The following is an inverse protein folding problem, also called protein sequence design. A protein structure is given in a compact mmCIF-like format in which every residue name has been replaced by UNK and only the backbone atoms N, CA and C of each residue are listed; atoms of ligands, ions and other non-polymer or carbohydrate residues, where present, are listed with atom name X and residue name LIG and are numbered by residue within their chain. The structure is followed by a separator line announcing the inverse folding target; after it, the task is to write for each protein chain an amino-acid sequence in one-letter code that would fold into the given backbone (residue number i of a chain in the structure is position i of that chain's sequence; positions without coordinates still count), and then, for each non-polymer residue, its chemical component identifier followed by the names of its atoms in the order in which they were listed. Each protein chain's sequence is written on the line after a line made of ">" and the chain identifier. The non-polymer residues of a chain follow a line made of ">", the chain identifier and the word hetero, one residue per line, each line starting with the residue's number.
data_IF_621713001221
#
_entry.id   IF_621713001221
#
_cell.length_a   1.000
_cell.length_b   1.000
_cell.length_c   1.000
_cell.angle_alpha   90.00
_cell.angle_beta   90.00
_cell.angle_gamma   90.00
#
_symmetry.space_group_name_H-M   'P 1'
#
loop_
_entity.id
_entity.type
_entity.pdbx_description
1 polymer ?
#
# COMPACT_ATOMS: atom_id res chain seq x y z
N UNK A 1 13.13 -5.51 -43.38
CA UNK A 1 13.53 -6.67 -42.88
C UNK A 1 14.70 -6.65 -42.28
N UNK A 2 14.20 -6.59 -40.94
CA UNK A 2 14.94 -6.07 -39.89
C UNK A 2 15.83 -6.83 -38.96
N UNK A 3 16.91 -7.13 -39.39
CA UNK A 3 17.56 -8.58 -38.84
C UNK A 3 17.48 -8.23 -37.08
N UNK A 4 16.61 -8.22 -36.10
CA UNK A 4 16.84 -8.38 -34.68
C UNK A 4 17.96 -9.36 -34.46
N UNK A 5 19.07 -8.79 -34.32
CA UNK A 5 20.59 -9.55 -33.27
C UNK A 5 19.00 -9.90 -31.99
N UNK A 6 19.26 -10.60 -31.41
CA UNK A 6 19.53 -11.81 -30.29
C UNK A 6 20.78 -11.28 -29.83
N UNK A 7 21.15 -10.49 -29.01
CA UNK A 7 21.78 -10.44 -28.08
C UNK A 7 21.97 -11.44 -27.35
N UNK A 8 22.61 -12.87 -27.20
CA UNK A 8 22.59 -13.67 -26.62
C UNK A 8 23.29 -13.14 -25.05
N UNK A 9 22.58 -13.22 -24.11
CA UNK A 9 22.55 -12.89 -22.95
C UNK A 9 24.30 -12.71 -22.03
N UNK A 10 24.85 -11.85 -22.05
CA UNK A 10 26.41 -11.86 -20.77
C UNK A 10 26.43 -13.32 -20.04
N UNK A 11 27.24 -14.43 -20.28
CA UNK A 11 27.52 -14.97 -19.41
C UNK A 11 27.24 -14.28 -18.20
N UNK A 12 26.95 -14.24 -17.11
CA UNK A 12 27.12 -13.43 -15.65
C UNK A 12 28.31 -14.37 -15.16
N UNK A 13 29.46 -13.81 -15.13
CA UNK A 13 30.82 -13.88 -14.37
C UNK A 13 30.53 -15.10 -13.44
N UNK A 14 30.89 -15.80 -13.02
CA UNK A 14 30.65 -16.62 -11.98
C UNK A 14 32.29 -16.24 -11.27
N UNK A 15 31.65 -16.05 -9.63
CA UNK A 15 33.02 -16.51 -8.71
C UNK A 15 33.24 -17.53 -8.26
N UNK A 16 34.31 -18.14 -7.92
CA UNK A 16 34.44 -19.56 -7.86
C UNK A 16 35.98 -19.38 -6.89
N UNK A 17 35.51 -19.77 -5.94
CA UNK A 17 36.60 -20.03 -4.86
C UNK A 17 36.99 -21.68 -4.48
N UNK A 18 38.14 -21.63 -5.20
CA UNK A 18 38.91 -22.12 -5.73
C UNK A 18 39.59 -23.06 -4.23
N UNK A 19 39.47 -23.72 -3.43
CA UNK A 19 40.12 -24.60 -1.82
C UNK A 19 41.25 -25.44 -2.57
N UNK A 20 42.69 -25.01 -2.90
CA UNK A 20 43.93 -25.82 -3.38
C UNK A 20 44.30 -26.13 -3.15
N UNK A 21 45.07 -28.04 -3.47
CA UNK A 21 45.94 -28.74 -2.69
C UNK A 21 47.05 -28.12 -3.58
N UNK A 22 48.50 -28.51 -2.64
CA UNK A 22 49.91 -28.73 -2.57
C UNK A 22 49.92 -28.70 -4.05
N UNK A 23 50.52 -27.57 -4.50
CA UNK A 23 50.44 -27.20 -6.74
C UNK A 23 50.73 -28.20 -7.24
N UNK A 24 50.14 -29.41 -7.53
CA UNK A 24 50.68 -30.02 -8.83
C UNK A 24 49.75 -29.21 -10.41
N UNK A 25 50.17 -29.98 -10.85
CA UNK A 25 49.72 -29.21 -12.63
C UNK A 25 48.42 -29.14 -12.40
N UNK A 26 47.50 -29.63 -12.11
CA UNK A 26 45.83 -30.19 -11.92
C UNK A 26 45.62 -28.30 -11.60
N UNK A 27 45.71 -27.87 -10.63
CA UNK A 27 45.14 -26.64 -10.09
C UNK A 27 44.97 -25.36 -11.13
N UNK A 28 46.56 -25.41 -11.42
CA UNK A 28 46.14 -24.50 -12.50
C UNK A 28 45.96 -24.60 -13.61
N UNK A 29 46.31 -25.59 -14.13
CA UNK A 29 45.28 -26.06 -15.18
C UNK A 29 43.45 -25.92 -15.21
N UNK A 30 43.13 -25.93 -14.29
CA UNK A 30 41.44 -26.02 -14.09
C UNK A 30 41.73 -24.37 -13.79
N UNK A 31 42.47 -23.67 -13.23
CA UNK A 31 42.48 -22.16 -13.08
C UNK A 31 42.12 -21.34 -14.60
N UNK A 32 43.19 -22.34 -15.19
CA UNK A 32 43.11 -21.71 -16.68
C UNK A 32 42.15 -21.94 -17.54
N UNK A 33 41.30 -22.92 -17.17
CA UNK A 33 40.12 -23.58 -18.13
C UNK A 33 38.67 -22.62 -17.87
N UNK A 34 38.96 -22.36 -15.94
CA UNK A 34 37.43 -21.43 -15.57
C UNK A 34 37.13 -20.03 -15.94
N UNK A 35 38.93 -19.74 -15.90
CA UNK A 35 39.45 -17.93 -16.56
C UNK A 35 38.88 -18.08 -17.58
N UNK A 36 39.45 -19.42 -18.73
CA UNK A 36 38.78 -19.26 -20.33
C UNK A 36 37.37 -19.41 -20.50
N UNK A 37 36.55 -20.04 -19.49
CA UNK A 37 35.18 -20.32 -19.82
C UNK A 37 34.40 -18.15 -18.92
N UNK A 38 35.00 -17.67 -18.76
CA UNK A 38 34.90 -15.98 -18.38
C UNK A 38 34.59 -16.29 -16.41
N UNK A 39 34.90 -16.91 -15.88
CA UNK A 39 34.71 -17.19 -14.51
C UNK A 39 35.97 -16.19 -13.59
N UNK A 40 35.77 -15.58 -12.88
CA UNK A 40 36.69 -15.04 -11.84
C UNK A 40 36.93 -16.25 -11.41
N UNK A 41 38.32 -16.94 -10.77
CA UNK A 41 38.41 -17.85 -9.85
C UNK A 41 39.88 -17.28 -8.69
N UNK A 42 39.05 -17.48 -7.20
CA UNK A 42 39.88 -16.78 -6.22
C UNK A 42 40.25 -18.33 -5.98
N UNK A 43 41.90 -18.23 -5.37
CA UNK A 43 42.32 -19.18 -4.48
C UNK A 43 42.31 -18.92 -2.84
N UNK A 44 42.33 -20.19 -2.98
CA UNK A 44 42.11 -19.67 -0.55
C UNK A 44 43.52 -19.71 -0.37
N UNK A 45 43.41 -18.95 0.74
CA UNK A 45 44.82 -18.35 1.33
C UNK A 45 45.60 -19.37 1.86
N UNK A 46 45.06 -20.54 2.05
CA UNK A 46 46.04 -21.92 2.69
C UNK A 46 45.58 -22.56 2.14
N UNK A 47 46.77 -23.99 1.68
CA UNK A 47 46.61 -25.20 1.35
C UNK A 47 45.34 -25.66 1.76
N UNK A 48 44.53 -26.67 1.30
CA UNK A 48 43.26 -27.06 1.57
C UNK A 48 43.61 -27.43 3.42
N UNK A 49 44.46 -28.57 3.19
CA UNK A 49 43.93 -29.22 4.90
C UNK A 49 44.42 -27.88 6.16
N UNK A 50 44.39 -27.01 5.56
CA UNK A 50 44.89 -25.51 6.69
C UNK A 50 43.58 -24.70 6.38
N UNK A 51 42.77 -24.68 5.20
CA UNK A 51 41.42 -24.07 4.94
C UNK A 51 40.45 -23.79 6.36
N UNK A 52 40.42 -23.24 7.03
CA UNK A 52 39.20 -22.79 8.40
C UNK A 52 37.64 -22.35 8.07
N UNK A 53 37.55 -22.49 6.82
CA UNK A 53 36.44 -21.19 6.58
C UNK A 53 36.68 -19.85 6.27
N UNK A 54 37.70 -18.90 7.15
CA UNK A 54 37.90 -17.86 6.56
C UNK A 54 39.09 -17.20 6.33
N UNK A 55 39.58 -18.02 5.18
CA UNK A 55 40.85 -17.54 4.58
C UNK A 55 40.60 -18.51 2.76
N UNK A 56 39.97 -17.47 2.33
CA UNK A 56 39.03 -16.79 2.74
C UNK A 56 37.65 -17.15 2.77
N UNK A 57 36.38 -16.91 3.41
CA UNK A 57 34.54 -17.35 3.76
C UNK A 57 34.06 -17.61 2.48
N UNK A 58 33.07 -18.96 2.31
CA UNK A 58 33.15 -19.16 1.08
C UNK A 58 31.53 -17.75 0.53
N UNK A 59 30.99 -17.78 1.56
CA UNK A 59 29.73 -16.89 1.46
C UNK A 59 29.76 -15.71 0.28
N UNK A 60 30.54 -15.36 -0.45
CA UNK A 60 30.97 -14.68 -1.24
C UNK A 60 31.10 -14.86 -2.73
N UNK A 61 31.36 -16.36 -2.34
CA UNK A 61 31.62 -16.83 -4.13
C UNK A 61 30.00 -17.84 -4.86
N UNK A 62 30.02 -17.71 -5.48
CA UNK A 62 28.75 -18.62 -6.20
C UNK A 62 29.14 -20.37 -6.62
N UNK A 63 30.57 -20.22 -6.43
CA UNK A 63 30.43 -21.96 -6.45
C UNK A 63 31.97 -22.25 -5.48
N UNK A 64 32.44 -23.37 -4.49
CA UNK A 64 33.63 -23.63 -4.74
C UNK A 64 33.89 -24.65 -4.35
N UNK A 65 35.31 -24.50 -4.96
CA UNK A 65 35.63 -25.92 -5.35
C UNK A 65 36.65 -26.74 -4.52
N UNK A 66 36.15 -27.86 -3.97
CA UNK A 66 37.67 -28.72 -3.02
C UNK A 66 38.22 -29.35 -3.97
N UNK A 67 39.23 -29.25 -3.57
CA UNK A 67 40.17 -30.06 -4.67
C UNK A 67 41.36 -30.69 -3.84
N UNK A 68 40.54 -31.59 -3.29
CA UNK A 68 41.46 -32.49 -2.11
C UNK A 68 42.54 -33.03 -3.02
N UNK A 69 43.70 -33.48 -3.23
CA UNK A 69 44.72 -33.93 -3.82
C UNK A 69 45.85 -34.76 -3.31
N UNK A 70 46.86 -34.23 -3.77
CA UNK A 70 47.96 -34.81 -3.23
C UNK A 70 48.54 -35.18 -1.52
N UNK A 71 47.83 -33.92 -1.10
CA UNK A 71 47.38 -33.58 0.75
C UNK A 71 46.59 -34.79 1.07
N UNK A 72 45.68 -36.33 0.61
CA UNK A 72 44.73 -36.35 0.76
C UNK A 72 45.10 -37.55 2.05
N UNK A 73 46.07 -37.59 2.68
CA UNK A 73 46.33 -38.44 4.41
C UNK A 73 46.01 -37.42 5.05
N UNK A 74 46.01 -36.13 4.82
CA UNK A 74 45.77 -34.88 6.05
C UNK A 74 44.37 -34.33 5.75
N UNK A 75 43.84 -34.52 6.93
CA UNK A 75 42.47 -33.80 6.63
C UNK A 75 42.06 -32.03 6.98
N UNK A 76 41.63 -31.43 6.16
CA UNK A 76 41.03 -30.16 6.03
C UNK A 76 40.93 -30.01 8.00
N UNK A 77 40.59 -28.79 8.40
CA UNK A 77 40.23 -28.92 9.55
C UNK A 77 38.90 -28.96 9.94
N UNK A 78 38.35 -29.17 11.05
CA UNK A 78 36.69 -29.34 11.24
C UNK A 78 35.87 -27.81 11.03
N UNK A 79 36.79 -26.86 11.38
CA UNK A 79 36.90 -25.34 11.22
C UNK A 79 35.89 -25.03 9.66
N UNK A 80 36.83 -25.79 8.67
CA UNK A 80 36.86 -25.16 7.20
C UNK A 80 35.32 -26.62 6.74
N UNK A 81 35.65 -27.52 7.25
CA UNK A 81 35.18 -28.54 6.85
C UNK A 81 33.17 -28.15 7.35
N UNK A 82 32.79 -27.72 8.53
CA UNK A 82 31.41 -27.00 9.02
C UNK A 82 31.48 -25.98 8.17
N UNK A 83 32.15 -25.10 7.76
CA UNK A 83 31.81 -23.82 6.64
C UNK A 83 31.32 -24.34 5.40
N UNK A 84 32.21 -25.33 5.31
CA UNK A 84 31.76 -25.68 3.63
C UNK A 84 30.23 -26.55 3.80
N UNK A 85 29.80 -27.07 5.05
CA UNK A 85 28.66 -27.74 4.70
C UNK A 85 27.89 -26.28 5.22
N UNK A 86 27.52 -25.64 5.78
CA UNK A 86 27.14 -24.54 6.34
C UNK A 86 26.88 -23.57 4.62
N UNK A 87 27.29 -23.36 4.33
CA UNK A 87 27.70 -22.83 3.12
C UNK A 87 26.99 -23.35 1.92
N UNK A 88 26.63 -24.83 1.66
CA UNK A 88 25.78 -25.46 0.90
C UNK A 88 23.99 -25.25 1.37
N UNK A 89 24.40 -25.62 2.88
CA UNK A 89 22.69 -25.34 3.42
C UNK A 89 22.36 -24.05 3.04
N UNK A 90 23.24 -23.39 2.66
CA UNK A 90 22.84 -21.70 2.97
C UNK A 90 22.77 -21.08 1.04
N UNK A 91 22.70 -22.00 0.26
CA UNK A 91 22.70 -22.22 -1.00
C UNK A 91 23.48 -22.02 -1.95
N UNK A 92 24.64 -22.26 -1.10
CA UNK A 92 26.05 -22.47 -1.83
C UNK A 92 25.99 -23.90 -3.20
N UNK A 93 27.17 -23.16 -4.03
CA UNK A 93 27.44 -24.13 -5.07
C UNK A 93 28.81 -25.01 -4.84
N UNK A 94 28.78 -26.60 -4.87
CA UNK A 94 29.71 -26.94 -4.05
C UNK A 94 30.35 -28.27 -4.61
N UNK A 95 31.33 -28.29 -5.65
CA UNK A 95 32.31 -29.45 -6.43
C UNK A 95 33.14 -30.15 -5.71
N UNK A 96 33.36 -31.78 -5.77
CA UNK A 96 34.10 -32.21 -4.71
C UNK A 96 34.74 -33.50 -5.69
N UNK A 97 35.98 -34.14 -5.35
CA UNK A 97 36.81 -34.94 -6.08
C UNK A 97 36.61 -36.10 -5.26
N UNK A 98 37.72 -37.24 -6.23
CA UNK A 98 38.33 -38.52 -5.65
C UNK A 98 38.39 -38.63 -3.64
N UNK A 99 38.79 -37.54 -3.41
CA UNK A 99 39.67 -37.64 -2.35
C UNK A 99 39.28 -37.30 -0.94
N UNK A 100 38.74 -36.72 -1.01
CA UNK A 100 37.02 -36.76 -0.11
C UNK A 100 36.02 -37.90 0.50
N UNK A 101 35.76 -38.44 -0.88
CA UNK A 101 35.10 -40.01 -0.38
C UNK A 101 36.51 -40.82 0.57
N UNK A 102 37.61 -41.06 -0.17
CA UNK A 102 37.99 -41.72 0.37
C UNK A 102 39.17 -41.02 1.99
N UNK A 103 38.99 -39.64 2.46
CA UNK A 103 38.71 -39.35 3.37
C UNK A 103 37.53 -39.61 4.34
N UNK A 104 36.78 -40.27 4.05
CA UNK A 104 35.44 -40.41 4.49
C UNK A 104 35.31 -42.01 4.73
N UNK A 105 35.64 -42.50 3.59
CA UNK A 105 35.19 -44.12 4.22
C UNK A 105 36.43 -45.46 4.29
N UNK A 106 37.35 -44.76 3.80
CA UNK A 106 38.90 -45.34 3.78
C UNK A 106 39.51 -44.98 5.27
N UNK A 107 39.93 -43.91 5.45
CA UNK A 107 40.54 -43.36 6.57
C UNK A 107 39.66 -42.57 7.91
N UNK A 108 38.20 -43.11 7.94
CA UNK A 108 37.15 -42.44 8.86
C UNK A 108 36.81 -41.28 9.30
N UNK A 109 37.48 -40.22 8.38
CA UNK A 109 38.31 -38.76 8.72
C UNK A 109 37.05 -37.79 8.26
N UNK A 110 37.15 -36.48 8.46
CA UNK A 110 36.38 -35.48 7.48
C UNK A 110 34.72 -36.23 7.24
N UNK A 111 34.32 -36.59 8.43
CA UNK A 111 33.14 -36.81 8.46
C UNK A 111 32.21 -35.97 8.32
N UNK A 112 32.38 -34.66 8.62
CA UNK A 112 31.44 -33.61 8.52
C UNK A 112 31.08 -33.25 7.22
N UNK A 113 31.98 -33.38 6.41
CA UNK A 113 31.55 -33.73 5.06
C UNK A 113 31.10 -34.40 4.36
N UNK A 114 30.47 -35.53 5.00
CA UNK A 114 29.60 -36.52 4.40
C UNK A 114 28.47 -36.10 4.10
N UNK A 115 27.65 -34.80 4.84
CA UNK A 115 26.34 -34.50 4.04
C UNK A 115 26.79 -34.00 2.08
N UNK A 116 27.59 -33.54 2.07
CA UNK A 116 28.26 -32.75 0.75
C UNK A 116 29.11 -33.62 -0.26
N UNK A 117 29.52 -34.52 0.72
CA UNK A 117 30.31 -36.03 -0.67
C UNK A 117 29.54 -37.16 -1.15
N UNK A 118 29.09 -36.69 -2.17
CA UNK A 118 28.03 -37.62 -2.97
C UNK A 118 28.53 -38.55 -3.44
N UNK A 119 29.77 -39.32 -2.99
CA UNK A 119 30.35 -40.62 -4.21
C UNK A 119 31.22 -41.42 -3.07
N UNK A 120 30.71 -42.56 -2.63
CA UNK A 120 30.79 -43.79 -1.88
C UNK A 120 32.42 -43.81 -2.71
N UNK A 121 33.16 -44.91 -1.79
CA UNK A 121 34.62 -45.49 -2.29
C UNK A 121 34.33 -46.67 -1.57
N UNK A 122 35.12 -47.79 -2.16
CA UNK A 122 34.77 -49.05 -2.50
C UNK A 122 36.35 -49.53 -2.07
N UNK A 123 37.00 -48.88 -2.93
CA UNK A 123 38.52 -48.99 -3.43
C UNK A 123 39.00 -47.90 -4.07
N UNK A 124 40.19 -47.86 -4.75
CA UNK A 124 40.72 -46.72 -5.19
C UNK A 124 41.51 -47.69 -6.99
N UNK A 125 41.38 -46.40 -8.08
CA UNK A 125 42.63 -47.09 -8.96
C UNK A 125 43.21 -45.95 -9.85
N UNK A 126 44.43 -46.18 -10.49
CA UNK A 126 45.14 -45.02 -11.51
C UNK A 126 45.02 -46.03 -12.86
N UNK A 127 44.81 -45.35 -13.82
CA UNK A 127 44.53 -45.26 -15.12
C UNK A 127 43.78 -44.87 -16.01
N UNK A 128 43.54 -45.65 -17.35
CA UNK A 128 42.67 -45.44 -18.27
C UNK A 128 41.14 -45.17 -17.55
N UNK A 129 40.43 -43.89 -17.87
CA UNK A 129 39.05 -43.70 -17.54
C UNK A 129 38.39 -43.08 -18.98
N UNK A 130 37.44 -44.13 -19.06
CA UNK A 130 36.02 -43.64 -20.11
C UNK A 130 34.57 -43.28 -19.06
N UNK A 131 34.32 -42.35 -19.28
CA UNK A 131 32.96 -41.53 -18.92
C UNK A 131 31.86 -41.95 -19.84
N UNK A 132 30.82 -42.48 -19.43
CA UNK A 132 29.64 -42.47 -20.22
C UNK A 132 28.15 -42.18 -19.73
N UNK A 133 27.32 -41.31 -20.18
CA UNK A 133 25.92 -40.39 -19.69
C UNK A 133 25.18 -41.78 -18.99
N UNK A 134 24.26 -41.61 -18.08
CA UNK A 134 23.61 -42.41 -17.34
C UNK A 134 22.39 -42.31 -18.49
N UNK A 135 21.72 -43.22 -18.82
CA UNK A 135 20.70 -43.16 -20.06
C UNK A 135 19.36 -42.56 -18.86
N UNK A 136 19.11 -41.63 -19.66
CA UNK A 136 17.71 -40.68 -19.34
C UNK A 136 18.30 -39.36 -18.74
N UNK A 137 20.12 -39.03 -18.08
CA UNK A 137 20.51 -38.00 -17.74
C UNK A 137 21.32 -37.30 -19.02
N UNK A 138 20.87 -37.79 -20.13
CA UNK A 138 21.77 -36.87 -21.01
C UNK A 138 21.64 -35.78 -21.60
N UNK A 139 20.16 -34.77 -20.97
CA UNK A 139 20.01 -33.43 -21.41
C UNK A 139 20.60 -32.75 -19.75
N UNK A 140 20.69 -33.37 -18.63
CA UNK A 140 21.57 -32.63 -17.39
C UNK A 140 22.39 -31.52 -18.13
N UNK A 141 22.25 -30.10 -17.24
CA UNK A 141 22.71 -28.68 -17.85
C UNK A 141 24.58 -29.32 -17.88
N UNK A 142 25.17 -30.32 -16.53
CA UNK A 142 26.25 -30.40 -16.45
C UNK A 142 27.19 -30.89 -17.77
N UNK A 143 25.96 -32.40 -18.57
CA UNK A 143 26.91 -33.25 -19.39
C UNK A 143 26.37 -32.11 -21.17
N UNK A 144 26.28 -30.60 -20.94
CA UNK A 144 25.92 -29.98 -21.79
C UNK A 144 27.38 -29.63 -23.01
N UNK A 145 26.92 -30.40 -24.02
CA UNK A 145 28.06 -30.51 -25.12
C UNK A 145 29.50 -31.36 -24.61
N UNK A 146 28.76 -31.87 -23.98
CA UNK A 146 30.21 -33.48 -23.28
C UNK A 146 29.41 -34.15 -24.43
N UNK A 147 30.94 -34.97 -25.12
CA UNK A 147 30.47 -36.04 -26.07
C UNK A 147 30.33 -37.19 -25.06
N UNK A 148 29.33 -38.07 -25.87
CA UNK A 148 29.05 -39.73 -25.35
C UNK A 148 30.00 -40.42 -24.89
N UNK A 149 31.07 -39.67 -24.68
CA UNK A 149 32.44 -40.70 -24.22
C UNK A 149 33.31 -40.16 -23.75
N UNK A 150 33.85 -39.84 -22.71
CA UNK A 150 35.03 -39.24 -22.28
C UNK A 150 36.22 -39.97 -22.06
N UNK A 151 37.62 -40.11 -22.44
CA UNK A 151 38.86 -40.64 -22.25
C UNK A 151 39.69 -39.94 -21.96
N UNK A 152 40.23 -40.02 -20.35
CA UNK A 152 41.47 -39.53 -20.14
C UNK A 152 42.42 -40.69 -18.96
N UNK A 153 43.13 -40.20 -18.56
CA UNK A 153 44.19 -40.96 -17.85
C UNK A 153 43.92 -40.37 -16.01
N UNK A 154 43.74 -40.58 -14.88
CA UNK A 154 43.53 -40.47 -13.73
C UNK A 154 43.62 -41.02 -12.61
N UNK A 155 43.56 -40.94 -11.59
CA UNK A 155 43.36 -41.75 -10.36
C UNK A 155 41.43 -41.62 -10.17
N UNK A 156 40.81 -42.86 -9.72
CA UNK A 156 39.98 -42.67 -9.29
C UNK A 156 39.12 -43.56 -8.94
N UNK A 157 37.96 -43.42 -7.71
CA UNK A 157 37.16 -44.32 -7.39
C UNK A 157 36.30 -45.28 -7.67
N UNK A 158 36.81 -46.65 -7.35
CA UNK A 158 35.43 -47.86 -7.67
C UNK A 158 34.27 -47.15 -6.70
N UNK A 159 33.09 -47.53 -6.98
CA UNK A 159 32.21 -47.09 -5.32
C UNK A 159 30.78 -46.77 -6.45
N UNK A 160 29.85 -46.06 -5.81
CA UNK A 160 28.21 -46.25 -6.31
C UNK A 160 28.30 -44.57 -5.54
N UNK A 161 27.20 -43.93 -5.70
CA UNK A 161 26.48 -42.79 -5.72
C UNK A 161 25.77 -43.13 -4.01
N UNK A 162 26.35 -42.46 -2.57
CA UNK A 162 25.81 -42.25 -1.61
C UNK A 162 24.50 -42.20 -1.50
N UNK A 163 24.03 -43.00 -0.63
CA UNK A 163 22.19 -42.60 -0.05
C UNK A 163 22.31 -42.33 0.91
N UNK A 164 21.58 -40.75 0.65
CA UNK A 164 20.99 -40.03 1.54
C UNK A 164 19.17 -40.80 1.37
N UNK A 165 19.01 -40.54 3.05
CA UNK A 165 17.18 -40.49 3.38
C UNK A 165 16.53 -39.46 2.39
N UNK A 166 17.05 -37.99 2.40
CA UNK A 166 16.29 -37.02 1.84
C UNK A 166 16.90 -36.58 1.14
N UNK A 167 16.67 -35.80 -0.02
CA UNK A 167 17.09 -35.16 -1.46
C UNK A 167 18.49 -35.99 -2.10
N UNK A 168 17.73 -37.34 -2.38
CA UNK A 168 18.96 -38.45 -3.05
C UNK A 168 19.76 -37.36 -4.06
N UNK A 169 20.94 -37.99 -3.77
CA UNK A 169 21.89 -38.25 -4.87
C UNK A 169 21.52 -38.69 -6.05
N UNK A 170 21.95 -38.35 -7.67
CA UNK A 170 21.71 -38.92 -9.12
C UNK A 170 23.60 -39.10 -9.52
N UNK A 171 23.26 -40.65 -10.37
CA UNK A 171 24.10 -40.86 -11.15
C UNK A 171 24.34 -40.10 -12.28
N UNK A 172 24.83 -39.35 -13.21
CA UNK A 172 24.63 -38.48 -14.43
C UNK A 172 25.83 -39.34 -15.12
N UNK A 173 26.53 -39.68 -14.92
CA UNK A 173 28.08 -40.57 -15.80
C UNK A 173 28.62 -41.47 -14.80
N UNK A 174 28.51 -42.73 -15.44
CA UNK A 174 29.65 -43.78 -15.08
C UNK A 174 30.79 -44.35 -15.80
N UNK A 175 31.90 -44.93 -15.33
CA UNK A 175 32.96 -45.40 -16.15
C UNK A 175 32.84 -46.81 -16.89
N UNK A 176 34.00 -47.08 -17.29
CA UNK A 176 34.03 -48.44 -17.92
C UNK A 176 33.43 -49.78 -17.32
N UNK A 177 33.41 -49.59 -16.17
CA UNK A 177 33.66 -50.55 -14.97
C UNK A 177 32.10 -50.70 -14.33
N UNK A 178 31.25 -49.76 -14.56
CA UNK A 178 30.06 -49.25 -14.11
C UNK A 178 29.69 -48.41 -12.53
N UNK A 179 31.14 -48.13 -12.13
CA UNK A 179 31.17 -47.52 -11.14
C UNK A 179 30.54 -46.00 -11.17
N UNK A 180 29.61 -45.74 -10.30
CA UNK A 180 29.41 -43.86 -10.74
C UNK A 180 30.33 -43.23 -10.32
N UNK A 181 30.75 -42.10 -11.54
CA UNK A 181 31.57 -41.44 -12.14
C UNK A 181 31.49 -39.87 -11.82
N UNK A 182 29.94 -39.07 -12.25
CA UNK A 182 30.00 -37.95 -11.89
C UNK A 182 28.33 -37.82 -11.25
N UNK A 183 28.12 -37.85 -10.22
CA UNK A 183 26.98 -37.26 -9.06
C UNK A 183 26.76 -36.01 -9.05
N UNK A 184 25.49 -35.57 -9.11
CA UNK A 184 24.65 -34.37 -8.56
C UNK A 184 23.66 -34.34 -7.26
N UNK A 185 23.58 -33.40 -6.91
CA UNK A 185 22.43 -33.51 -5.76
C UNK A 185 22.08 -31.67 -5.49
N UNK A 186 20.21 -31.81 -4.83
CA UNK A 186 20.30 -30.31 -4.62
C UNK A 186 19.96 -30.82 -3.26
N UNK A 187 20.67 -30.10 -2.21
CA UNK A 187 20.74 -30.32 -0.58
C UNK A 187 20.49 -29.28 -0.01
N UNK A 188 19.42 -29.33 0.96
CA UNK A 188 19.11 -27.62 1.52
C UNK A 188 18.49 -26.82 0.51
N UNK A 189 19.40 -25.97 0.02
CA UNK A 189 19.40 -24.69 -0.53
C UNK A 189 20.32 -24.79 -1.73
N UNK A 190 21.22 -25.83 -1.53
CA UNK A 190 22.40 -25.81 -2.27
C UNK A 190 22.33 -26.65 -3.35
N UNK A 191 23.51 -26.51 -4.25
CA UNK A 191 23.90 -27.94 -5.38
C UNK A 191 24.95 -28.46 -4.96
N UNK A 192 25.33 -29.61 -5.11
CA UNK A 192 26.60 -30.34 -5.46
C UNK A 192 27.56 -30.92 -6.50
N UNK A 193 28.11 -31.04 -6.99
CA UNK A 193 28.46 -31.92 -8.22
C UNK A 193 29.67 -32.81 -7.41
N UNK A 194 30.11 -33.93 -7.41
CA UNK A 194 30.89 -35.19 -7.14
C UNK A 194 31.38 -35.58 -8.34
N UNK A 195 33.16 -35.53 -8.34
CA UNK A 195 33.40 -36.25 -9.18
C UNK A 195 34.81 -37.08 -8.84
N UNK A 196 34.29 -38.64 -8.96
CA UNK A 196 34.93 -39.92 -8.64
C UNK A 196 36.42 -40.18 -9.24
N UNK A 197 37.18 -39.30 -10.28
CA UNK A 197 37.91 -38.81 -10.35
C UNK A 197 39.21 -37.84 -9.81
N UNK A 198 40.06 -38.35 -9.56
CA UNK A 198 40.96 -36.79 -8.72
C UNK A 198 40.90 -35.87 -9.66
N UNK A 199 41.09 -34.93 -9.10
CA UNK A 199 41.66 -33.98 -9.75
C UNK A 199 43.05 -33.79 -9.57
N UNK A 200 43.87 -33.08 -8.56
CA UNK A 200 45.05 -33.24 -8.33
C UNK A 200 45.72 -35.05 -7.94
N UNK A 201 46.47 -35.68 -8.68
CA UNK A 201 47.17 -36.52 -8.01
C UNK A 201 48.48 -36.46 -8.55
N UNK A 202 49.40 -36.87 -7.77
CA UNK A 202 51.03 -36.83 -8.48
C UNK A 202 51.18 -36.02 -9.76
N UNK A 203 52.08 -36.61 -10.66
CA UNK A 203 52.08 -35.88 -11.91
C UNK A 203 50.91 -35.69 -12.68
N UNK A 204 50.16 -36.41 -12.66
CA UNK A 204 48.64 -36.39 -13.70
C UNK A 204 48.09 -35.16 -14.15
N UNK A 205 47.86 -34.88 -15.47
CA UNK A 205 47.36 -33.68 -15.68
C UNK A 205 45.57 -33.69 -15.88
N UNK A 206 45.19 -34.32 -15.24
CA UNK A 206 43.87 -34.44 -15.75
C UNK A 206 42.91 -33.48 -16.17
N UNK A 207 43.08 -32.49 -15.90
CA UNK A 207 42.45 -31.23 -16.29
C UNK A 207 43.12 -30.71 -17.52
N UNK A 208 44.19 -31.20 -18.18
CA UNK A 208 44.49 -30.71 -19.45
C UNK A 208 43.49 -31.58 -20.49
N UNK A 209 42.81 -32.25 -20.17
CA UNK A 209 41.82 -32.88 -21.09
C UNK A 209 41.05 -32.15 -21.21
N UNK A 210 40.13 -31.21 -22.45
CA UNK A 210 39.31 -30.17 -22.67
C UNK A 210 37.60 -30.86 -22.17
N UNK A 211 37.48 -31.92 -22.26
CA UNK A 211 35.83 -32.48 -22.36
C UNK A 211 35.61 -32.70 -20.45
N UNK A 212 36.95 -33.08 -19.42
CA UNK A 212 36.93 -33.16 -18.17
C UNK A 212 36.79 -32.09 -17.62
N UNK A 213 38.00 -30.39 -18.00
CA UNK A 213 37.72 -29.54 -17.69
C UNK A 213 36.13 -28.34 -18.33
N UNK A 214 35.59 -29.09 -19.44
CA UNK A 214 34.16 -28.08 -20.06
C UNK A 214 33.24 -29.36 -18.52
N UNK A 215 33.57 -30.57 -18.15
CA UNK A 215 32.68 -30.99 -16.99
C UNK A 215 32.63 -30.04 -16.25
N UNK A 216 33.99 -29.71 -15.60
CA UNK A 216 33.75 -28.79 -14.06
C UNK A 216 33.08 -27.65 -14.78
N UNK A 217 33.32 -27.02 -15.72
CA UNK A 217 33.01 -25.59 -15.79
C UNK A 217 31.38 -25.60 -16.00
N UNK A 218 31.12 -26.50 -16.96
CA UNK A 218 29.53 -26.73 -16.56
C UNK A 218 28.72 -27.31 -15.35
N UNK A 219 29.68 -27.83 -14.40
CA UNK A 219 29.54 -27.89 -12.70
C UNK A 219 29.52 -26.81 -12.54
N UNK A 220 30.37 -25.80 -12.27
CA UNK A 220 29.93 -24.56 -11.55
C UNK A 220 29.13 -23.99 -11.92
N UNK A 221 28.54 -23.80 -13.39
CA UNK A 221 27.23 -23.21 -13.88
C UNK A 221 25.91 -23.59 -13.56
N UNK A 222 25.96 -24.56 -13.08
CA UNK A 222 24.80 -25.87 -12.60
C UNK A 222 25.04 -25.38 -11.38
N UNK A 223 25.65 -25.53 -10.60
CA UNK A 223 25.91 -25.57 -8.83
C UNK A 223 25.51 -23.89 -8.66
N UNK A 224 25.84 -22.93 -9.45
CA UNK A 224 25.70 -21.25 -9.30
C UNK A 224 24.17 -21.29 -9.59
N UNK A 225 23.35 -21.28 -8.41
CA UNK A 225 21.73 -21.01 -8.87
C UNK A 225 21.69 -19.25 -8.12
N UNK A 226 21.61 -18.12 -9.32
CA UNK A 226 21.43 -17.26 -8.70
C UNK A 226 20.13 -16.76 -8.68
N UNK A 227 18.98 -17.63 -8.91
CA UNK A 227 17.17 -16.94 -8.58
C UNK A 227 16.42 -18.48 -8.59
N UNK A 228 16.48 -18.85 -7.51
CA UNK A 228 16.13 -20.04 -6.84
C UNK A 228 14.82 -20.43 -6.86
N UNK A 229 13.95 -19.45 -7.02
CA UNK A 229 11.98 -19.61 -6.94
C UNK A 229 11.63 -19.60 -8.22
N UNK A 230 12.46 -18.30 -9.42
CA UNK A 230 11.90 -18.58 -10.77
C UNK A 230 11.30 -17.07 -10.68
N UNK A 231 11.54 -16.36 -9.81
CA UNK A 231 10.52 -15.03 -10.13
C UNK A 231 11.03 -14.30 -11.11
N UNK A 232 12.43 -14.18 -11.16
CA UNK A 232 13.28 -13.68 -12.65
C UNK A 232 14.56 -12.86 -11.78
N UNK A 233 14.25 -12.70 -10.26
CA UNK A 233 15.18 -11.78 -9.23
C UNK A 233 16.38 -12.70 -8.85
N UNK A 234 17.96 -12.38 -8.66
CA UNK A 234 18.55 -12.34 -7.95
C UNK A 234 18.69 -12.60 -6.70
N UNK A 235 19.17 -13.69 -6.15
CA UNK A 235 19.45 -13.58 -4.48
C UNK A 235 21.15 -12.03 -4.10
N UNK A 236 20.26 -11.59 -3.27
CA UNK A 236 21.17 -10.23 -2.35
C UNK A 236 22.32 -11.02 -1.75
N UNK A 237 23.84 -10.69 -2.24
CA UNK A 237 24.96 -10.96 -2.00
C UNK A 237 25.59 -11.88 -2.67
N UNK A 238 27.02 -12.02 -3.16
CA UNK A 238 27.72 -12.58 -4.19
C UNK A 238 27.71 -11.76 -5.69
N UNK A 239 27.76 -12.68 -6.25
CA UNK A 239 28.00 -11.95 -8.06
C UNK A 239 27.11 -12.25 -8.60
N UNK A 240 26.02 -12.78 -8.16
CA UNK A 240 24.36 -12.53 -8.88
C UNK A 240 24.20 -10.71 -8.41
N UNK A 241 23.69 -10.59 -9.81
CA UNK A 241 23.03 -9.07 -9.45
C UNK A 241 21.66 -8.45 -8.40
N UNK A 242 22.92 -8.64 -7.36
CA UNK A 242 21.87 -8.60 -6.10
C UNK A 242 20.70 -7.65 -5.50
N UNK A 243 19.50 -8.30 -6.16
CA UNK A 243 18.10 -7.64 -5.39
C UNK A 243 17.52 -8.51 -5.17
N UNK A 244 17.48 -9.61 -4.92
CA UNK A 244 16.02 -10.40 -4.18
C UNK A 244 16.99 -10.52 -2.56
N UNK A 245 15.66 -10.29 -1.79
CA UNK A 245 15.96 -10.25 -0.17
C UNK A 245 15.14 -11.39 0.37
N UNK A 246 14.43 -12.44 -0.34
CA UNK A 246 14.50 -13.70 -0.30
C UNK A 246 14.08 -14.22 -1.10
N UNK A 247 14.80 -15.12 -2.09
CA UNK A 247 15.43 -15.66 -3.16
C UNK A 247 14.92 -17.30 -2.76
N UNK A 248 13.76 -17.44 -2.33
CA UNK A 248 13.39 -18.93 -1.89
C UNK A 248 11.59 -18.47 -2.11
N UNK A 249 11.13 -16.94 -2.09
CA UNK A 249 10.15 -16.44 -2.35
C UNK A 249 10.14 -15.76 -2.85
N UNK A 250 8.74 -16.35 -4.38
CA UNK A 250 8.52 -15.76 -5.39
C UNK A 250 7.37 -14.71 -5.38
N UNK A 251 7.02 -14.42 -3.51
CA UNK A 251 6.36 -13.36 -3.53
C UNK A 251 7.13 -11.81 -2.47
N UNK A 252 8.02 -12.17 -2.43
CA UNK A 252 9.24 -11.33 -1.97
C UNK A 252 10.59 -11.17 -2.97
N UNK A 253 10.74 -10.06 -3.53
CA UNK A 253 11.43 -8.99 -4.88
C UNK A 253 11.13 -7.53 -5.03
N UNK A 254 11.93 -7.21 -5.76
CA UNK A 254 11.85 -5.91 -5.90
C UNK A 254 10.98 -5.41 -6.47
N UNK A 255 10.31 -4.10 -5.87
CA UNK A 255 9.39 -3.72 -6.72
C UNK A 255 8.14 -4.74 -6.66
N UNK A 256 8.06 -6.15 -5.48
CA UNK A 256 6.71 -6.50 -5.21
C UNK A 256 6.03 -5.58 -4.43
N UNK A 257 4.33 -6.07 -4.57
CA UNK A 257 3.65 -5.26 -3.26
C UNK A 257 4.07 -5.26 -1.67
N UNK A 258 3.85 -4.42 -1.20
CA UNK A 258 4.28 -4.19 0.41
C UNK A 258 3.21 -5.07 1.04
N UNK A 259 3.15 -6.03 2.13
CA UNK A 259 2.20 -6.32 2.92
C UNK A 259 2.72 -6.01 4.62
N UNK A 260 1.63 -5.94 5.20
CA UNK A 260 1.43 -5.87 6.61
C UNK A 260 2.04 -7.01 6.92
N UNK A 261 3.04 -7.65 7.27
CA UNK A 261 3.22 -9.01 7.66
C UNK A 261 4.45 -9.46 8.18
N UNK A 262 5.04 -8.32 8.63
CA UNK A 262 6.58 -8.06 9.22
C UNK A 262 7.55 -8.15 7.98
N UNK A 263 7.47 -8.74 6.88
CA UNK A 263 8.50 -8.84 6.08
C UNK A 263 8.56 -7.96 5.00
N UNK A 264 9.83 -7.50 4.79
CA UNK A 264 10.48 -6.49 3.38
C UNK A 264 9.79 -7.06 2.46
N UNK A 265 8.82 -7.25 1.87
CA UNK A 265 8.27 -7.51 0.63
C UNK A 265 9.18 -7.44 -0.85
N UNK A 266 9.04 -5.69 -0.77
CA UNK A 266 9.51 -5.31 -2.18
C UNK A 266 11.23 -4.99 -1.84
N UNK A 267 11.85 -5.42 -1.01
CA UNK A 267 13.38 -5.12 -0.87
C UNK A 267 13.61 -3.59 -0.72
N UNK A 268 13.15 -2.97 -0.56
CA UNK A 268 13.22 -1.60 -0.39
C UNK A 268 13.90 -0.92 0.88
N UNK A 269 13.68 -1.93 2.30
CA UNK A 269 14.50 -1.81 3.43
C UNK A 269 13.32 -1.06 4.58
N UNK A 270 12.62 -0.85 3.86
CA UNK A 270 11.05 0.33 4.45
C UNK A 270 10.47 -2.28 5.15
N UNK A 271 10.31 -2.63 6.08
CA UNK A 271 9.39 -4.15 6.32
C UNK A 271 8.17 -3.85 6.41
N UNK A 272 7.49 -2.75 6.56
CA UNK A 272 5.86 -2.64 6.64
C UNK A 272 5.35 -1.37 6.32
N UNK A 273 6.09 -0.85 5.27
CA UNK A 273 5.62 0.92 4.83
C UNK A 273 4.41 1.53 4.87
N UNK A 274 4.46 2.45 4.72
CA UNK A 274 2.90 3.46 4.48
C UNK A 274 2.33 2.92 3.16
N UNK A 275 3.35 2.76 2.84
CA UNK A 275 2.50 2.07 0.94
C UNK A 275 1.94 0.75 0.78
N UNK A 276 2.29 -0.22 2.09
CA UNK A 276 2.16 -1.57 2.24
C UNK A 276 0.17 -1.61 1.68
N UNK A 277 0.08 -2.41 1.00
CA UNK A 277 -1.81 -2.04 0.16
C UNK A 277 -2.48 -2.47 1.16
N UNK A 278 -2.23 -3.35 2.46
CA UNK A 278 -3.00 -3.39 3.42
C UNK A 278 -3.19 -2.69 4.59
N UNK A 279 -2.15 -1.29 4.49
CA UNK A 279 -2.11 -0.27 5.43
C UNK A 279 -3.56 0.45 5.70
N UNK A 280 -3.82 0.82 6.73
CA UNK A 280 -4.80 1.48 7.11
C UNK A 280 -4.64 3.34 7.38
N UNK A 281 -5.07 3.85 6.95
CA UNK A 281 -5.05 5.44 7.29
C UNK A 281 -5.61 5.80 8.62
N UNK A 282 -4.70 6.51 9.39
CA UNK A 282 -5.11 6.65 10.58
C UNK A 282 -4.91 8.39 10.50
N UNK A 283 -5.87 9.01 11.13
CA UNK A 283 -5.81 10.50 11.26
C UNK A 283 -5.47 11.58 12.50
N UNK A 284 -4.87 11.69 12.67
CA UNK A 284 -4.18 12.74 13.96
C UNK A 284 -5.62 13.25 14.38
N UNK A 285 -5.65 13.11 15.60
CA UNK A 285 -6.59 14.11 16.92
C UNK A 285 -5.58 14.69 17.85
N UNK A 286 -5.95 15.75 17.72
CA UNK A 286 -4.43 16.66 18.21
C UNK A 286 -5.34 17.62 19.34
N UNK A 287 -6.41 17.60 19.47
CA UNK A 287 -7.35 17.68 20.35
C UNK A 287 -8.00 16.92 21.61
N UNK A 288 -8.18 16.07 21.29
CA UNK A 288 -8.17 14.53 22.11
C UNK A 288 -9.64 14.29 22.38
N UNK A 289 -10.74 14.24 21.86
CA UNK A 289 -11.94 13.86 21.68
C UNK A 289 -12.15 12.76 21.07
N UNK A 290 -11.56 12.19 20.24
CA UNK A 290 -11.57 10.73 19.32
C UNK A 290 -12.20 11.00 17.80
N UNK A 291 -12.31 11.81 17.32
CA UNK A 291 -12.26 12.65 15.76
C UNK A 291 -10.98 13.11 15.43
N UNK A 292 -10.47 12.66 13.86
CA UNK A 292 -9.59 13.26 13.98
C UNK A 292 -9.51 14.48 12.44
N UNK A 293 -8.34 15.02 11.90
CA UNK A 293 -8.79 15.69 10.73
C UNK A 293 -7.94 14.77 9.22
N UNK A 294 -8.71 15.05 8.50
CA UNK A 294 -8.69 14.06 7.15
C UNK A 294 -8.02 14.84 6.83
N UNK A 295 -6.89 15.95 6.61
CA UNK A 295 -6.44 16.66 6.06
C UNK A 295 -4.46 16.08 6.66
N UNK A 296 -4.52 15.57 7.73
CA UNK A 296 -3.71 15.26 9.32
C UNK A 296 -3.50 13.86 8.85
N UNK A 297 -3.11 12.87 8.14
CA UNK A 297 -3.17 11.86 7.68
C UNK A 297 -2.04 10.91 7.29
N UNK A 298 -2.17 9.41 8.02
CA UNK A 298 -0.59 8.72 7.58
C UNK A 298 -1.18 6.96 7.93
N UNK A 299 -0.67 6.44 6.85
CA UNK A 299 -1.24 5.16 6.32
C UNK A 299 -0.04 4.54 7.15
N UNK A 300 -0.54 3.46 7.91
CA UNK A 300 0.38 2.53 8.96
C UNK A 300 -0.28 0.76 9.05
N UNK A 301 0.71 0.26 8.94
CA UNK A 301 0.23 -1.48 9.70
C UNK A 301 0.12 -1.20 11.35
N UNK A 302 0.73 -0.71 12.18
CA UNK A 302 0.22 -0.32 13.49
C UNK A 302 -0.48 0.85 13.83
N UNK A 303 -1.67 0.60 14.97
CA UNK A 303 -2.25 1.90 15.37
C UNK A 303 -1.76 3.20 15.61
N UNK A 304 -1.56 4.30 15.05
CA UNK A 304 -1.01 5.59 15.35
C UNK A 304 -1.11 6.09 16.77
N UNK A 305 0.02 6.64 17.79
CA UNK A 305 -0.53 7.03 18.73
C UNK A 305 -0.81 8.47 18.86
N UNK A 306 -2.30 8.94 19.08
CA UNK A 306 -2.58 10.48 18.94
C UNK A 306 -3.44 10.11 18.24
N UNK A 307 -3.69 9.47 17.15
CA UNK A 307 -4.79 9.02 15.81
C UNK A 307 -5.66 8.35 16.07
N UNK A 308 -7.12 8.43 14.94
CA UNK A 308 -8.25 7.91 15.16
C UNK A 308 -8.42 7.26 13.74
N UNK A 309 -9.34 6.10 13.69
CA UNK A 309 -9.69 5.90 12.50
C UNK A 309 -10.48 6.67 12.01
N UNK A 310 -11.75 7.86 12.17
CA UNK A 310 -12.91 8.73 11.97
C UNK A 310 -12.04 9.98 11.28
N UNK A 311 -12.41 10.46 10.72
CA UNK A 311 -11.90 11.63 10.11
C UNK A 311 -12.92 12.93 9.75
N UNK A 312 -13.99 12.89 10.45
CA UNK A 312 -15.19 13.78 10.62
C UNK A 312 -14.77 14.89 11.66
N UNK A 313 -13.68 15.34 11.76
CA UNK A 313 -13.66 16.61 12.79
C UNK A 313 -13.85 17.45 11.53
N UNK A 314 -14.68 18.57 12.00
CA UNK A 314 -14.28 20.31 11.70
C UNK A 314 -12.93 21.47 12.26
N UNK A 315 -13.02 20.75 13.11
CA UNK A 315 -12.18 21.54 13.88
C UNK A 315 -11.19 20.99 14.83
N UNK A 316 -9.99 19.95 14.18
CA UNK A 316 -9.08 19.22 15.33
C UNK A 316 -8.03 20.14 16.40
N UNK A 317 -8.72 21.77 16.57
CA UNK A 317 -7.73 22.27 17.82
C UNK A 317 -8.69 22.88 18.63
N UNK A 318 -9.93 22.08 18.74
CA UNK A 318 -11.63 22.59 19.38
C UNK A 318 -11.99 20.94 19.73
N UNK A 319 -11.37 20.48 21.04
CA UNK A 319 -12.66 19.44 21.77
C UNK A 319 -13.74 19.38 22.22
N UNK A 320 -14.30 20.62 21.75
CA UNK A 320 -15.50 20.99 22.00
C UNK A 320 -16.54 21.38 20.82
N UNK A 321 -15.68 20.69 19.66
CA UNK A 321 -15.89 20.79 18.07
C UNK A 321 -16.20 19.56 17.08
N UNK A 322 -16.94 18.88 17.24
CA UNK A 322 -17.10 17.70 16.59
C UNK A 322 -17.91 17.00 16.48
N UNK A 323 -18.30 16.19 15.45
CA UNK A 323 -19.82 15.18 15.47
C UNK A 323 -20.13 14.80 16.81
N UNK A 324 -21.64 15.68 16.90
CA UNK A 324 -22.47 15.11 17.86
C UNK A 324 -21.78 15.87 18.98
N UNK A 325 -21.10 16.67 18.95
CA UNK A 325 -20.66 18.30 19.98
C UNK A 325 -22.34 18.70 20.46
N UNK A 326 -22.05 19.48 21.62
CA UNK A 326 -23.32 19.96 21.76
C UNK A 326 -23.29 21.81 21.20
N UNK A 327 -24.03 22.25 20.99
CA UNK A 327 -24.37 23.02 20.19
C UNK A 327 -24.57 24.33 21.25
N UNK A 328 -23.79 25.32 20.90
CA UNK A 328 -24.05 26.99 21.94
C UNK A 328 -24.64 27.58 20.85
N UNK A 329 -25.96 27.86 20.89
CA UNK A 329 -26.92 28.72 20.04
C UNK A 329 -26.46 30.08 19.70
N UNK A 330 -26.65 30.69 18.21
CA UNK A 330 -25.97 32.00 18.04
C UNK A 330 -24.64 32.41 18.08
N UNK A 331 -23.49 31.41 18.28
CA UNK A 331 -22.48 32.01 18.12
C UNK A 331 -21.44 32.21 17.09
N UNK A 332 -22.25 31.46 16.20
CA UNK A 332 -21.43 31.30 14.86
C UNK A 332 -20.30 30.18 14.34
N UNK A 333 -20.72 28.95 15.71
CA UNK A 333 -19.65 28.02 15.44
C UNK A 333 -20.60 26.93 15.30
N UNK A 334 -20.41 25.80 14.17
CA UNK A 334 -20.94 24.71 14.09
C UNK A 334 -20.20 23.64 14.93
N UNK A 335 -20.44 23.79 16.04
CA UNK A 335 -20.24 22.81 17.38
C UNK A 335 -20.08 21.21 16.73
N UNK A 336 -20.91 21.08 16.43
CA UNK A 336 -21.43 19.31 15.90
C UNK A 336 -21.47 18.91 14.52
N UNK A 337 -20.63 19.82 13.74
CA UNK A 337 -20.28 19.96 12.23
C UNK A 337 -21.00 19.32 11.29
N UNK A 338 -22.52 19.21 12.05
CA UNK A 338 -23.92 19.49 10.72
C UNK A 338 -24.18 20.22 9.44
N UNK A 339 -23.11 20.92 10.02
CA UNK A 339 -22.94 22.26 8.90
C UNK A 339 -23.88 23.28 9.24
N UNK A 340 -24.25 23.71 10.02
CA UNK A 340 -24.68 25.19 10.59
C UNK A 340 -24.84 24.94 12.08
N UNK A 341 -24.65 26.27 12.33
CA UNK A 341 -25.11 26.39 13.85
C UNK A 341 -26.73 26.64 14.51
N UNK A 342 -26.87 26.13 15.39
CA UNK A 342 -28.25 26.07 15.88
C UNK A 342 -28.94 27.56 16.10
N UNK A 343 -29.97 27.43 15.47
CA UNK A 343 -30.55 28.69 15.03
C UNK A 343 -31.48 28.54 15.20
N UNK A 344 -32.73 27.52 15.47
CA UNK A 344 -33.73 27.53 15.58
C UNK A 344 -34.04 26.63 16.84
N UNK A 345 -33.76 27.13 17.96
CA UNK A 345 -34.11 27.01 19.42
C UNK A 345 -35.39 26.33 20.18
N UNK A 346 -35.90 26.81 19.43
CA UNK A 346 -37.88 26.39 20.58
C UNK A 346 -38.11 25.49 19.06
N UNK A 347 -37.46 25.14 18.17
CA UNK A 347 -38.30 23.92 17.25
C UNK A 347 -39.31 24.48 16.24
N UNK A 348 -39.58 25.65 15.90
CA UNK A 348 -41.09 25.69 15.29
C UNK A 348 -40.63 26.24 13.84
N UNK A 349 -39.37 26.02 13.20
CA UNK A 349 -38.85 25.79 12.04
C UNK A 349 -38.22 27.13 11.24
N UNK A 350 -38.28 28.30 12.10
CA UNK A 350 -37.99 29.83 11.40
C UNK A 350 -36.42 29.66 12.08
N UNK A 351 -35.61 30.25 11.30
CA UNK A 351 -34.26 30.56 12.48
C UNK A 351 -34.49 31.87 13.04
N UNK A 352 -33.73 32.36 14.08
CA UNK A 352 -33.58 33.34 15.30
C UNK A 352 -32.62 34.30 14.13
N UNK A 353 -33.07 35.78 15.04
CA UNK A 353 -32.79 36.88 14.06
C UNK A 353 -31.32 36.99 14.26
N UNK A 354 -30.87 36.26 15.49
CA UNK A 354 -29.23 36.63 15.54
C UNK A 354 -28.10 35.76 14.52
N UNK A 355 -28.99 34.77 14.18
CA UNK A 355 -28.43 33.60 12.89
C UNK A 355 -28.99 34.72 11.42
N UNK A 356 -29.53 35.53 11.43
CA UNK A 356 -30.35 36.64 10.29
C UNK A 356 -31.56 35.89 9.52
N UNK A 357 -32.26 35.05 10.50
CA UNK A 357 -33.71 34.43 10.22
C UNK A 357 -34.51 35.80 10.70
N UNK A 358 -35.84 34.82 10.14
CA UNK A 358 -36.55 36.13 10.87
C UNK A 358 -37.49 35.72 11.83
N UNK A 359 -37.06 34.79 12.71
CA UNK A 359 -37.66 35.05 14.38
C UNK A 359 -37.31 35.83 15.13
N UNK A 360 -38.08 36.93 15.62
CA UNK A 360 -37.79 37.91 17.02
C UNK A 360 -38.17 37.05 18.26
N UNK A 361 -38.26 36.07 18.75
CA UNK A 361 -38.16 35.55 19.75
C UNK A 361 -37.61 34.06 19.99
N UNK A 362 -36.68 33.51 19.41
CA UNK A 362 -36.43 31.94 19.58
C UNK A 362 -36.56 31.09 20.53
N UNK A 363 -36.79 31.57 21.95
CA UNK A 363 -37.05 30.90 23.24
C UNK A 363 -38.34 30.56 22.99
N UNK A 364 -39.25 30.99 22.42
CA UNK A 364 -40.52 30.63 22.78
C UNK A 364 -41.56 30.64 21.39
N UNK A 365 -41.58 29.02 20.94
CA UNK A 365 -42.24 28.32 19.51
C UNK A 365 -43.87 28.93 19.05
N UNK A 366 -44.42 30.09 20.20
CA UNK A 366 -45.60 30.70 19.90
C UNK A 366 -45.25 32.03 19.07
N UNK A 367 -43.84 32.36 18.90
CA UNK A 367 -43.28 34.07 18.21
C UNK A 367 -43.06 33.61 17.11
N UNK A 368 -43.42 33.99 15.97
CA UNK A 368 -42.83 33.25 14.64
C UNK A 368 -43.63 34.26 13.56
N UNK A 369 -42.98 34.80 12.13
CA UNK A 369 -43.52 35.03 11.18
C UNK A 369 -44.66 34.46 10.85
N UNK A 370 -45.44 33.06 10.87
CA UNK A 370 -46.41 32.55 11.08
C UNK A 370 -47.22 32.16 12.06
N UNK A 371 -47.30 33.08 13.47
CA UNK A 371 -48.23 33.09 14.26
C UNK A 371 -49.34 33.87 13.72
N UNK A 372 -50.38 33.79 15.17
CA UNK A 372 -51.28 34.62 14.60
C UNK A 372 -51.40 35.77 15.73
N UNK A 373 -51.41 36.97 15.38
CA UNK A 373 -51.51 37.91 16.83
C UNK A 373 -52.57 38.08 17.93
N UNK A 374 -51.45 38.32 19.11
CA UNK A 374 -52.36 38.59 20.10
C UNK A 374 -52.43 40.02 20.67
N UNK A 375 -53.19 40.47 19.83
CA UNK A 375 -53.22 42.04 20.55
C UNK A 375 -53.47 42.19 21.96
N UNK A 376 -52.71 43.57 22.43
CA UNK A 376 -52.16 44.12 23.30
C UNK A 376 -51.97 43.66 24.50
N UNK A 377 -51.16 42.31 24.24
CA UNK A 377 -50.25 41.99 25.31
C UNK A 377 -48.53 42.19 25.28
N UNK A 378 -47.97 43.13 24.44
CA UNK A 378 -46.87 43.76 24.56
C UNK A 378 -45.63 42.60 23.57
N UNK A 379 -46.60 41.68 23.28
CA UNK A 379 -45.49 40.77 22.01
C UNK A 379 -45.80 40.52 20.69
N UNK A 380 -44.96 40.68 19.83
CA UNK A 380 -44.91 40.83 18.17
C UNK A 380 -44.71 39.59 18.22
N UNK A 381 -46.48 38.64 18.36
CA UNK A 381 -45.98 37.65 17.98
C UNK A 381 -45.63 37.25 16.50
N UNK A 382 -46.27 37.54 15.35
CA UNK A 382 -46.14 37.43 14.17
C UNK A 382 -44.65 37.95 13.78
N UNK A 383 -43.71 38.89 14.42
CA UNK A 383 -42.44 39.36 13.82
C UNK A 383 -42.30 40.03 12.26
N UNK A 384 -44.00 41.00 12.49
CA UNK A 384 -43.85 41.63 11.19
C UNK A 384 -44.09 43.16 11.23
N UNK A 385 -43.48 43.18 12.74
CA UNK A 385 -42.85 44.67 13.35
C UNK A 385 -44.09 45.86 13.63
N UNK A 386 -45.25 45.21 13.23
CA UNK A 386 -46.52 46.10 13.75
C UNK A 386 -46.45 46.57 15.46
N UNK A 387 -47.31 47.30 15.37
CA UNK A 387 -47.44 48.03 16.70
C UNK A 387 -48.77 47.35 17.35
N UNK A 388 -48.35 46.30 18.36
CA UNK A 388 -49.50 45.36 19.38
C UNK A 388 -50.25 46.31 19.48
N UNK A 389 -50.64 47.67 19.66
CA UNK A 389 -51.68 48.24 19.90
C UNK A 389 -52.40 48.95 19.02
N UNK A 390 -52.62 48.55 17.69
CA UNK A 390 -52.90 48.88 16.26
C UNK A 390 -53.23 47.69 15.22
N UNK A 391 -55.01 47.45 16.19
CA UNK A 391 -54.99 46.11 15.75
C UNK A 391 -55.93 45.93 14.17
N UNK A 392 -56.12 47.19 13.53
CA UNK A 392 -56.75 47.27 12.39
C UNK A 392 -55.77 47.67 11.62
N UNK A 393 -54.30 47.90 11.83
CA UNK A 393 -53.48 48.44 10.97
C UNK A 393 -53.52 49.63 10.44
N UNK A 394 -54.28 50.35 10.44
CA UNK A 394 -54.34 51.64 9.74
C UNK A 394 -52.88 53.09 10.43
N UNK A 395 -52.47 52.59 11.55
CA UNK A 395 -50.76 53.29 11.84
C UNK A 395 -51.56 54.47 12.93
N UNK A 396 -52.48 54.13 13.89
CA UNK A 396 -52.52 54.43 15.13
C UNK A 396 -53.22 53.49 16.03
N UNK A 397 -52.20 53.92 17.27
CA UNK A 397 -52.55 53.08 18.63
C UNK A 397 -53.95 52.95 19.31
N UNK A 398 -54.77 52.02 19.67
CA UNK A 398 -56.08 52.31 20.25
C UNK A 398 -55.56 52.85 21.52
N UNK A 399 -56.39 53.92 21.62
CA UNK A 399 -57.21 54.94 22.78
C UNK A 399 -56.93 54.80 24.56
N UNK A 400 -57.27 52.90 24.73
CA UNK A 400 -57.34 52.19 25.32
C UNK A 400 -55.54 52.01 26.06
N UNK A 401 -54.95 52.15 25.53
CA UNK A 401 -53.29 51.82 25.07
C UNK A 401 -52.51 53.44 25.33
N UNK A 402 -53.35 54.13 25.53
CA UNK A 402 -52.12 55.39 24.92
C UNK A 402 -52.15 55.62 24.01
N UNK A 403 -52.75 55.12 22.65
CA UNK A 403 -53.04 55.98 21.27
C UNK A 403 -53.81 56.75 21.38
N UNK A 404 -54.26 57.28 20.18
CA UNK A 404 -55.20 58.14 19.40
C UNK A 404 -56.24 57.80 18.92
N UNK A 405 -56.33 56.24 18.61
CA UNK A 405 -57.44 55.66 17.83
C UNK A 405 -58.31 55.03 18.80
N UNK A 406 -60.04 55.58 18.51
CA UNK A 406 -61.23 55.52 19.39
C UNK A 406 -62.01 54.25 18.61
N UNK A 407 -62.08 53.79 17.40
CA UNK A 407 -62.27 52.37 17.79
C UNK A 407 -61.07 51.75 16.82
N UNK A 408 -59.99 51.25 17.33
CA UNK A 408 -59.07 50.33 17.37
C UNK A 408 -59.18 48.89 16.29
N UNK A 409 -60.80 48.31 15.95
CA UNK A 409 -61.30 47.47 15.38
C UNK A 409 -61.71 47.81 13.87
N UNK A 410 -61.99 48.82 13.40
CA UNK A 410 -61.99 49.54 12.18
C UNK A 410 -61.34 50.58 11.56
N UNK A 411 -60.41 50.68 10.70
CA UNK A 411 -59.41 51.36 9.89
C UNK A 411 -59.39 52.66 9.04
N UNK A 412 -60.99 53.00 9.23
CA UNK A 412 -62.06 53.64 8.92
C UNK A 412 -62.17 54.81 10.07
N UNK A 413 -61.79 54.55 11.31
CA UNK A 413 -62.26 55.24 12.28
C UNK A 413 -60.29 55.62 13.01
N UNK A 414 -59.98 56.72 12.55
CA UNK A 414 -58.70 57.21 13.20
C UNK A 414 -58.61 58.92 13.34
N UNK A 415 -57.25 59.56 13.81
CA UNK A 415 -57.29 60.65 14.26
C UNK A 415 -57.27 61.32 12.21
N UNK A 416 -56.71 60.71 11.58
CA UNK A 416 -56.26 60.77 10.74
C UNK A 416 -58.03 60.97 9.40
N UNK A 417 -58.60 60.25 9.74
CA UNK A 417 -60.10 59.86 9.13
C UNK A 417 -60.91 61.19 8.60
N UNK A 418 -61.77 61.27 7.90
CA UNK A 418 -62.18 61.89 7.36
C UNK A 418 -63.34 61.81 7.82
N UNK A 419 -64.51 62.80 8.52
CA UNK A 419 -66.21 62.53 9.78
C UNK A 419 -67.10 62.21 8.52
N UNK A 420 -67.70 61.11 8.29
CA UNK A 420 -68.81 60.99 7.38
C UNK A 420 -69.95 61.47 8.14
N UNK A 421 -70.72 62.03 7.52
CA UNK A 421 -71.67 62.78 7.56
C UNK A 421 -72.97 62.48 7.59
N UNK A 422 -73.69 61.57 9.13
CA UNK A 422 -74.82 61.20 9.04
C UNK A 422 -74.75 59.11 9.36
N UNK A 423 -73.97 58.55 9.90
CA UNK A 423 -73.62 57.16 10.05
C UNK A 423 -73.54 57.43 11.78
N UNK A 424 -73.33 58.33 12.18
CA UNK A 424 -73.07 59.20 13.91
C UNK A 424 -72.07 58.26 14.64
N UNK A 425 -71.19 57.83 13.75
CA UNK A 425 -69.56 58.07 14.47
C UNK A 425 -68.63 59.19 14.56
N UNK A 426 -67.36 58.75 15.56
CA UNK A 426 -66.74 59.28 15.93
C UNK A 426 -65.15 59.59 14.77
N UNK A 427 -65.37 59.31 13.49
CA UNK A 427 -64.33 58.92 12.50
C UNK A 427 -63.16 59.45 12.63
N UNK A 428 -63.15 60.77 13.16
CA UNK A 428 -61.95 61.15 13.06
C UNK A 428 -61.06 61.44 14.49
N UNK A 429 -62.25 60.72 15.66
CA UNK A 429 -61.66 60.48 16.80
C UNK A 429 -61.33 61.82 17.56
N UNK A 430 -62.01 63.63 17.40
CA UNK A 430 -61.41 64.32 18.05
C UNK A 430 -62.60 64.78 18.87
N UNK A 431 -63.48 64.03 19.25
CA UNK A 431 -64.65 63.85 20.29
C UNK A 431 -66.29 64.70 19.93
N UNK A 432 -65.85 65.01 18.26
CA UNK A 432 -67.58 65.02 17.94
C UNK A 432 -67.78 64.13 17.19
N UNK A 433 -69.03 64.65 16.48
CA UNK A 433 -70.00 63.39 15.66
C UNK A 433 -70.51 64.30 14.54
N UNK A 434 -70.36 63.49 13.26
CA UNK A 434 -70.85 63.73 11.90
C UNK A 434 -70.67 65.56 11.67
N UNK A 435 -69.45 66.14 12.23
CA UNK A 435 -69.12 67.24 12.30
C UNK A 435 -68.28 67.95 10.68
N UNK A 436 -67.87 66.88 10.10
CA UNK A 436 -66.73 67.32 8.53
C UNK A 436 -67.56 68.28 7.19
N UNK A 437 -68.27 68.81 6.93
CA UNK A 437 -68.95 69.11 6.38
C UNK A 437 -67.97 69.57 5.09
N UNK A 438 -68.11 68.89 4.11
CA UNK A 438 -67.62 69.79 2.49
C UNK A 438 -68.35 70.79 2.28
N UNK A 439 -67.75 72.16 2.22
CA UNK A 439 -67.87 74.22 2.55
C UNK A 439 -69.58 74.12 1.24
N UNK A 440 -69.77 72.95 0.96
CA UNK A 440 -70.99 73.21 -0.33
C UNK A 440 -72.23 72.71 0.03
N UNK A 441 -72.56 71.89 1.04
CA UNK A 441 -73.98 71.58 1.76
C UNK A 441 -74.66 72.17 2.66
N UNK A 442 -74.75 73.31 3.07
CA UNK A 442 -75.50 73.77 3.88
C UNK A 442 -76.65 73.62 3.57
N UNK A 443 -77.93 72.99 4.34
CA UNK A 443 -79.06 73.11 4.15
C UNK A 443 -80.12 73.96 4.28
N UNK A 444 -80.36 74.90 3.25
CA UNK A 444 -81.65 75.32 2.51
C UNK A 444 -81.34 76.89 2.65
N UNK A 445 -81.66 77.80 2.08
CA UNK A 445 -82.82 78.47 1.37
C UNK A 445 -82.78 78.95 0.43
N UNK A 446 -82.92 79.32 -0.87
CA UNK A 446 -84.17 79.95 -1.42
C UNK A 446 -82.77 80.67 -3.04
N UNK A 447 -83.21 79.94 -4.08
CA UNK A 447 -83.45 80.49 -5.32
C UNK A 447 -83.57 82.16 -5.68
N UNK A 448 -83.46 82.87 -6.76
CA UNK A 448 -83.23 82.50 -8.25
C UNK A 448 -82.36 83.47 -9.13
N UNK A 449 -81.87 82.23 -10.25
CA UNK A 449 -81.88 82.78 -11.54
C UNK A 449 -80.37 82.80 -12.28
N UNK A 450 -80.80 82.49 -13.46
CA UNK A 450 -80.30 82.22 -14.73
C UNK A 450 -78.58 81.72 -15.26
N UNK A 451 -78.49 80.95 -15.97
CA UNK A 451 -80.08 80.34 -17.12
C UNK A 451 -78.86 79.49 -18.59
N UNK A 452 -79.44 78.63 -18.82
CA UNK A 452 -79.78 78.40 -20.80
C UNK A 452 -77.90 78.20 -20.81
N UNK A 453 -78.07 76.48 -21.48
CA UNK A 453 -78.22 75.58 -22.03
C UNK A 453 -78.13 74.49 -22.95
N UNK A 454 -78.70 73.53 -22.80
CA UNK A 454 -78.47 72.69 -24.23
C UNK A 454 -77.18 71.97 -24.21
N UNK A 455 -77.32 70.68 -24.62
CA UNK A 455 -78.53 69.18 -24.35
C UNK A 455 -78.30 67.97 -24.68
N UNK A 456 -78.49 66.89 -24.51
CA UNK A 456 -79.17 66.36 -24.90
C UNK A 456 -78.34 64.66 -25.49
N UNK A 457 -78.52 63.17 -25.09
CA UNK A 457 -78.89 62.21 -25.63
C UNK A 457 -78.08 61.32 -25.18
N UNK A 458 -77.92 60.59 -24.63
CA UNK A 458 -78.93 59.76 -24.11
C UNK A 458 -78.73 58.11 -24.65
N UNK A 459 -78.77 57.20 -23.39
CA UNK A 459 -79.20 55.03 -23.53
C UNK A 459 -78.06 54.88 -23.37
N UNK A 460 -77.70 53.78 -22.22
CA UNK A 460 -78.25 52.39 -21.92
C UNK A 460 -77.51 51.44 -22.70
N UNK A 461 -76.98 50.56 -22.48
CA UNK A 461 -77.28 49.54 -22.72
C UNK A 461 -76.84 48.42 -22.01
N UNK A 462 -77.14 47.83 -20.92
CA UNK A 462 -77.24 46.30 -19.85
C UNK A 462 -76.48 44.90 -20.92
N UNK A 463 -75.53 44.36 -20.17
CA UNK A 463 -75.25 42.35 -20.75
C UNK A 463 -74.32 42.69 -20.16
N UNK A 464 -73.81 42.21 -18.52
CA UNK A 464 -74.18 40.48 -18.55
C UNK A 464 -74.05 39.00 -19.37
N UNK A 465 -73.47 38.98 -18.60
CA UNK A 465 -73.38 37.27 -18.59
C UNK A 465 -72.05 36.21 -19.18
N UNK A 466 -71.31 35.39 -18.08
CA UNK A 466 -70.90 34.12 -18.21
C UNK A 466 -70.49 33.81 -19.44
N UNK A 467 -69.44 33.04 -19.32
CA UNK A 467 -69.35 31.45 -18.68
C UNK A 467 -67.85 30.96 -18.64
N UNK A 468 -67.38 30.45 -17.61
CA UNK A 468 -67.01 28.92 -17.13
C UNK A 468 -66.12 28.06 -18.17
N UNK A 469 -65.00 27.90 -17.60
CA UNK A 469 -64.32 26.32 -17.77
C UNK A 469 -63.32 25.69 -19.13
N UNK A 470 -62.08 26.16 -18.46
CA UNK A 470 -61.25 24.89 -18.42
C UNK A 470 -60.81 24.77 -17.27
#
# INVERSE_FOLDING_TARGET
>A
MLALLALTPAALAQDVLLIWDDQGIGTPDLVAALQGAGMTVTLSDTVEYEYDGTNPAPDGFNAVIHMNGTTYGTPMTAAGAAALVDYVADGGGYIHFEWDAYEIDDNGVQLELEPITLLHRDSGFTGDITLSPVRGQESHPVLAGIPSSVAFYAGGNIGYVRSFSDQPAVAIMTDQSGSDAVAVREWEQGRIVGFHHAGNYSDLSTFSNADVSRLVVNAVNWVAVCDADGDGYERAGGTCAATDCDDQDPDIFPGADEVCDTLDNNCDGDIDGPDSVDAVVYYYDDDGDGFGDREHSLASCDPLSGAVLDDSDCDDGDADVHPGAAEVPWDGIDQDCDGADLCDVDGDGEDASDCGGPDCDDEDAAVNTSAEEVWYDGVDQNCDGQADDDADGDGYASEDYNGEDCDDTDPDINPDAIDDDGDGVDDDCNGFVDEDVPEDKVCGTVEPAGGVGGGVLALLVLGVLRRRRG
#
